data_IF_377683566123
#
_entry.id   IF_377683566123
#
_cell.length_a   1.000
_cell.length_b   1.000
_cell.length_c   1.000
_cell.angle_alpha   90.00
_cell.angle_beta   90.00
_cell.angle_gamma   90.00
#
_symmetry.space_group_name_H-M   'P 1'
#
loop_
_entity.id
_entity.type
_entity.pdbx_description
1 polymer ?
#
# COMPACT_ATOMS: atom_id res chain seq x y z
N UNK A 1 15.86 -53.72 11.21
CA UNK A 1 15.84 -53.26 9.89
C UNK A 1 15.36 -51.54 10.75
N UNK A 2 16.13 -50.69 10.74
CA UNK A 2 15.12 -49.36 10.58
C UNK A 2 14.62 -48.42 9.39
N UNK A 3 13.24 -48.41 9.77
CA UNK A 3 12.49 -47.45 9.07
C UNK A 3 12.89 -46.17 9.49
N UNK A 4 13.59 -45.17 8.42
CA UNK A 4 13.69 -43.92 8.31
C UNK A 4 12.59 -43.27 7.52
N UNK A 5 12.14 -43.05 8.93
CA UNK A 5 10.72 -41.68 8.35
C UNK A 5 11.49 -40.50 8.10
N UNK A 6 11.50 -40.44 6.52
CA UNK A 6 12.33 -39.51 6.17
C UNK A 6 10.85 -38.27 6.37
N UNK A 7 10.78 -37.42 7.69
CA UNK A 7 10.27 -36.05 8.06
C UNK A 7 10.69 -34.92 6.86
N UNK A 8 10.01 -35.05 5.21
CA UNK A 8 9.90 -34.57 4.48
C UNK A 8 9.66 -33.23 5.36
N UNK A 9 10.13 -32.42 5.29
CA UNK A 9 11.05 -30.97 5.99
C UNK A 9 9.49 -29.81 4.97
N UNK A 10 8.32 -29.68 6.01
CA UNK A 10 7.65 -28.75 5.66
C UNK A 10 7.95 -27.77 4.49
N UNK A 11 7.58 -27.70 2.87
CA UNK A 11 8.74 -26.87 1.95
C UNK A 11 7.87 -25.71 2.01
N UNK A 12 8.92 -24.41 2.90
CA UNK A 12 7.89 -23.10 3.01
C UNK A 12 7.68 -22.48 1.44
N UNK A 13 5.88 -22.09 1.93
CA UNK A 13 5.62 -21.71 0.64
C UNK A 13 6.12 -20.86 -0.09
N UNK A 14 6.79 -21.01 -1.08
CA UNK A 14 7.22 -19.64 -2.18
C UNK A 14 6.06 -18.32 -1.78
N UNK A 15 7.03 -17.15 -1.64
CA UNK A 15 6.57 -15.81 -1.73
C UNK A 15 5.81 -15.62 -2.30
N UNK A 16 4.49 -15.14 -2.48
CA UNK A 16 3.54 -14.47 -3.49
C UNK A 16 4.39 -13.56 -4.06
N UNK A 17 4.19 -13.05 -5.45
CA UNK A 17 4.86 -11.69 -5.89
C UNK A 17 3.86 -10.98 -6.51
N UNK A 18 4.34 -9.72 -6.11
CA UNK A 18 3.58 -8.37 -6.52
C UNK A 18 4.14 -8.50 -8.06
N UNK A 19 3.05 -7.86 -8.75
CA UNK A 19 2.93 -7.67 -10.21
C UNK A 19 3.32 -6.27 -10.69
N UNK A 20 3.87 -6.30 -11.93
CA UNK A 20 4.48 -5.26 -12.55
C UNK A 20 4.22 -3.66 -12.24
N UNK A 21 2.20 -4.00 -11.95
CA UNK A 21 1.68 -2.97 -12.18
C UNK A 21 1.58 -2.37 -10.30
N UNK A 22 1.98 -3.24 -9.51
CA UNK A 22 2.42 -2.69 -8.44
C UNK A 22 4.01 -2.09 -8.05
N UNK A 23 4.45 -2.29 -9.32
CA UNK A 23 5.68 -1.55 -9.27
C UNK A 23 6.82 -1.70 -8.56
N UNK A 24 8.47 -1.91 -8.96
CA UNK A 24 9.51 -2.57 -8.24
C UNK A 24 9.89 -2.38 -7.04
N UNK A 25 10.80 -2.50 -6.34
CA UNK A 25 11.76 -1.72 -4.98
C UNK A 25 12.45 -0.22 -5.60
N UNK A 26 12.16 0.97 -5.35
CA UNK A 26 12.70 1.96 -5.90
C UNK A 26 14.28 2.26 -5.40
N UNK A 27 14.86 1.19 -4.28
CA UNK A 27 15.65 0.97 -3.77
C UNK A 27 16.78 0.04 -4.76
N UNK A 28 16.39 -1.18 -5.16
CA UNK A 28 17.14 -2.32 -5.91
C UNK A 28 16.46 -2.62 -7.19
N UNK A 29 15.26 -1.78 -7.76
CA UNK A 29 14.69 -2.51 -9.13
C UNK A 29 14.09 -3.72 -8.66
N UNK A 30 14.48 -4.46 -8.11
CA UNK A 30 13.57 -6.06 -7.57
C UNK A 30 12.77 -5.95 -7.74
N UNK A 31 11.60 -6.83 -8.09
CA UNK A 31 10.22 -7.60 -7.39
C UNK A 31 10.11 -7.49 -6.34
N UNK A 32 8.95 -7.26 -5.75
CA UNK A 32 8.47 -6.98 -4.04
C UNK A 32 7.39 -8.61 -3.84
N UNK A 33 7.78 -8.46 -2.59
CA UNK A 33 6.56 -9.84 -2.06
C UNK A 33 5.04 -8.96 -2.14
N UNK A 34 4.17 -9.88 -2.41
CA UNK A 34 2.62 -9.39 -2.16
C UNK A 34 1.85 -10.06 -0.82
N UNK A 35 1.88 -9.07 0.74
CA UNK A 35 1.19 -9.71 1.86
C UNK A 35 0.14 -9.42 1.63
N UNK A 36 -0.98 -9.59 2.55
CA UNK A 36 -1.90 -9.15 3.27
C UNK A 36 -1.45 -8.73 4.77
N UNK A 37 -2.40 -7.53 5.57
CA UNK A 37 -2.37 -7.08 6.78
C UNK A 37 -2.96 -8.18 7.47
N UNK A 38 -2.58 -9.16 8.64
CA UNK A 38 -3.31 -10.19 9.33
C UNK A 38 -4.18 -9.19 10.08
N UNK A 39 -3.69 -7.82 10.79
CA UNK A 39 -4.44 -7.33 11.65
C UNK A 39 -6.19 -7.45 11.42
N UNK A 40 -6.78 -8.13 12.23
CA UNK A 40 -8.24 -8.22 12.07
C UNK A 40 -8.97 -6.75 13.08
N UNK A 41 -8.26 -5.85 13.53
CA UNK A 41 -8.73 -5.28 14.81
C UNK A 41 -8.81 -3.90 13.58
N UNK A 42 -10.28 -3.45 13.62
CA UNK A 42 -11.08 -2.23 13.40
C UNK A 42 -9.98 -0.83 13.42
N UNK A 43 -9.54 -1.06 14.19
CA UNK A 43 -8.70 0.66 14.66
C UNK A 43 -7.36 0.55 14.31
N UNK A 44 -6.95 -0.40 13.59
CA UNK A 44 -5.91 -0.72 12.42
C UNK A 44 -6.09 -0.10 11.31
N UNK A 45 -5.66 1.63 10.53
CA UNK A 45 -6.08 1.55 9.56
C UNK A 45 -5.53 1.01 8.54
N UNK A 46 -4.37 0.04 8.96
CA UNK A 46 -3.80 -1.12 7.78
C UNK A 46 -4.68 -2.50 8.10
N UNK A 47 -5.91 -2.76 8.71
CA UNK A 47 -6.50 -3.91 8.96
C UNK A 47 -7.02 -4.46 7.47
N UNK A 48 -6.31 -5.45 7.06
CA UNK A 48 -6.81 -6.25 5.53
C UNK A 48 -6.46 -5.70 4.39
N UNK A 49 -5.48 -4.53 4.55
CA UNK A 49 -4.84 -4.24 3.29
C UNK A 49 -3.83 -4.68 2.85
N UNK A 50 -3.66 -4.72 1.82
CA UNK A 50 -2.31 -4.98 0.91
C UNK A 50 -1.00 -3.99 1.15
N UNK A 51 0.22 -5.20 1.09
CA UNK A 51 1.71 -4.27 0.99
C UNK A 51 2.64 -4.94 0.81
N UNK A 52 3.36 -4.32 0.23
CA UNK A 52 4.74 -4.94 -1.04
C UNK A 52 6.13 -5.05 -0.18
N UNK A 53 6.49 -5.69 0.75
CA UNK A 53 7.71 -5.20 1.43
C UNK A 53 9.08 -6.42 -0.11
N UNK A 54 9.90 -5.42 -0.02
CA UNK A 54 11.22 -5.78 -0.97
C UNK A 54 11.46 -7.12 -0.26
N UNK A 55 12.22 -8.31 -1.20
CA UNK A 55 12.72 -9.41 -1.16
C UNK A 55 13.99 -9.10 -0.38
N UNK A 56 14.97 -8.21 -0.69
CA UNK A 56 16.12 -7.85 -0.96
C UNK A 56 16.29 -7.70 0.64
N UNK A 57 17.33 -8.26 1.29
CA UNK A 57 18.04 -7.95 2.46
C UNK A 57 18.82 -7.07 2.39
N UNK A 58 19.18 -6.39 1.71
CA UNK A 58 19.56 -5.28 1.79
C UNK A 58 19.37 -4.14 1.55
N UNK A 59 17.63 -3.90 1.40
CA UNK A 59 16.87 -2.80 1.29
C UNK A 59 16.58 -2.29 2.44
N UNK A 60 16.21 -1.33 2.70
CA UNK A 60 15.81 -0.82 4.37
C UNK A 60 14.51 -1.66 4.26
N UNK A 61 14.16 -2.45 5.61
CA UNK A 61 13.06 -3.27 5.89
C UNK A 61 12.23 -2.39 6.58
N UNK A 62 11.14 -2.16 6.15
CA UNK A 62 10.08 -1.20 7.04
C UNK A 62 9.65 -2.72 8.05
N UNK A 63 9.84 -1.83 9.47
CA UNK A 63 9.07 -2.72 10.53
C UNK A 63 7.32 -2.50 10.73
N UNK A 64 6.85 -3.06 9.90
CA UNK A 64 5.14 -2.90 10.39
C UNK A 64 5.03 -3.28 12.20
N UNK A 65 5.89 -3.73 13.14
CA UNK A 65 5.52 -3.72 14.26
C UNK A 65 6.08 -2.24 14.90
N UNK A 66 7.43 -1.54 14.39
CA UNK A 66 7.57 -0.26 14.78
C UNK A 66 7.02 1.02 13.91
N UNK A 67 6.07 0.63 12.92
CA UNK A 67 5.98 1.62 12.02
C UNK A 67 6.98 2.19 11.32
N UNK A 68 8.16 1.76 11.26
CA UNK A 68 9.21 2.25 10.52
C UNK A 68 9.05 2.01 9.33
N UNK A 69 8.36 3.70 8.50
CA UNK A 69 8.02 3.92 7.10
C UNK A 69 8.97 3.72 5.92
N UNK A 70 10.39 2.81 6.43
CA UNK A 70 11.13 2.75 5.20
C UNK A 70 10.58 1.60 4.53
N UNK A 71 9.90 1.69 2.99
CA UNK A 71 9.65 0.47 2.38
C UNK A 71 9.09 -0.32 2.24
N UNK A 72 7.73 -0.25 2.78
CA UNK A 72 6.34 -1.08 2.98
C UNK A 72 5.65 -0.13 2.06
N UNK A 73 5.47 -0.43 0.58
CA UNK A 73 3.87 0.23 0.15
C UNK A 73 2.58 -0.49 -0.12
N UNK A 74 2.17 0.21 0.60
CA UNK A 74 0.79 -0.32 1.32
C UNK A 74 -0.08 0.07 -0.20
N UNK A 75 -0.80 -0.45 -0.27
CA UNK A 75 -2.35 -0.79 -1.40
C UNK A 75 -1.69 0.47 -2.65
N UNK A 76 -0.44 0.13 -3.65
CA UNK A 76 -0.09 0.41 -4.44
C UNK A 76 -0.48 -0.46 -5.72
N UNK A 77 -1.74 0.28 -6.69
CA UNK A 77 -2.19 -0.41 -7.39
C UNK A 77 -1.84 0.14 -8.82
N UNK A 78 -2.19 -0.47 -10.25
CA UNK A 78 -2.06 0.51 -11.02
C UNK A 78 -2.89 1.16 -11.51
N UNK A 79 -4.05 1.29 -10.66
CA UNK A 79 -5.44 1.92 -10.80
C UNK A 79 -5.11 3.20 -10.13
N UNK A 80 -4.40 3.46 -9.11
CA UNK A 80 -4.09 4.82 -8.26
C UNK A 80 -3.53 5.87 -8.95
N UNK A 81 -4.34 6.93 -8.55
CA UNK A 81 -3.90 8.28 -9.76
C UNK A 81 -2.06 8.44 -9.35
N UNK A 82 -1.56 8.70 -10.11
CA UNK A 82 -0.55 9.04 -9.87
C UNK A 82 0.15 9.98 -9.02
N UNK A 83 1.04 10.31 -8.58
CA UNK A 83 1.81 11.74 -7.97
C UNK A 83 1.79 12.80 -8.98
N UNK A 84 2.07 13.98 -7.99
CA UNK A 84 3.07 14.80 -8.93
C UNK A 84 4.22 14.64 -9.56
N UNK A 85 5.00 13.79 -9.29
CA UNK A 85 5.79 12.90 -9.88
C UNK A 85 5.86 12.02 -10.48
N UNK A 86 5.21 11.78 -11.24
CA UNK A 86 4.38 10.71 -12.35
C UNK A 86 4.45 9.26 -11.40
N UNK A 87 4.96 9.11 -10.59
CA UNK A 87 5.31 7.09 -9.98
C UNK A 87 3.51 7.12 -8.97
N UNK A 88 3.21 5.88 -9.21
CA UNK A 88 1.81 5.92 -8.22
C UNK A 88 1.51 6.58 -6.85
N UNK A 89 0.33 6.71 -6.51
CA UNK A 89 0.27 7.11 -5.43
C UNK A 89 0.03 5.75 -4.53
N UNK A 90 -0.15 5.71 -3.26
CA UNK A 90 -0.95 4.61 -2.53
C UNK A 90 -1.96 5.35 -2.00
N UNK A 91 -2.86 4.39 -1.22
CA UNK A 91 -4.33 4.87 -0.46
C UNK A 91 -4.07 4.71 0.86
N UNK A 92 -4.06 5.98 1.69
CA UNK A 92 -4.24 5.90 3.03
C UNK A 92 -5.62 6.19 3.54
N UNK A 93 -5.70 6.11 4.73
CA UNK A 93 -6.85 6.28 5.87
C UNK A 93 -6.72 7.62 6.95
N UNK A 94 -7.67 8.18 7.12
CA UNK A 94 -7.78 9.16 8.22
C UNK A 94 -7.94 8.52 9.65
N UNK A 95 -6.49 8.65 10.11
CA UNK A 95 -6.73 8.22 11.80
C UNK A 95 -8.10 8.60 12.69
N UNK A 96 -8.07 8.46 14.11
CA UNK A 96 -9.44 8.74 14.78
C UNK A 96 -9.26 9.98 15.56
N UNK A 97 -8.24 10.63 15.25
CA UNK A 97 -8.83 12.17 15.34
C UNK A 97 -8.45 12.92 13.91
N UNK A 98 -8.74 12.53 13.24
CA UNK A 98 -9.27 13.38 12.14
C UNK A 98 -10.85 13.33 12.29
N UNK A 99 -11.32 15.06 11.95
CA UNK A 99 -12.89 15.05 11.65
C UNK A 99 -13.51 14.12 10.61
N UNK A 100 -12.94 13.44 9.50
CA UNK A 100 -13.51 12.13 8.72
C UNK A 100 -12.69 11.11 9.15
N UNK A 101 -12.88 10.43 10.45
CA UNK A 101 -11.52 9.35 10.49
C UNK A 101 -12.24 8.27 9.46
N UNK A 102 -11.52 7.14 8.92
CA UNK A 102 -11.60 6.25 8.21
C UNK A 102 -11.57 6.50 6.50
N UNK A 103 -12.23 7.85 6.34
CA UNK A 103 -11.68 8.67 4.77
C UNK A 103 -10.47 8.50 4.25
N UNK A 104 -10.43 8.52 2.84
CA UNK A 104 -9.05 7.73 2.29
C UNK A 104 -8.51 9.31 1.64
N UNK A 105 -6.98 8.98 1.60
CA UNK A 105 -6.31 10.05 0.68
C UNK A 105 -5.47 8.99 -0.25
N UNK A 106 -5.05 9.55 -0.62
CA UNK A 106 -3.92 9.88 -1.75
C UNK A 106 -2.46 10.15 -1.23
N UNK A 107 -1.54 9.23 -1.15
CA UNK A 107 -0.01 9.93 -1.11
C UNK A 107 1.01 9.60 -2.02
N UNK A 108 2.12 9.85 -2.19
CA UNK A 108 3.28 9.52 -2.96
C UNK A 108 3.71 7.94 -2.58
N UNK A 109 3.67 6.89 -3.25
CA UNK A 109 3.68 5.56 -2.92
C UNK A 109 4.99 5.59 -2.00
N UNK A 110 6.42 6.36 -3.21
CA UNK A 110 7.26 5.83 -3.05
C UNK A 110 8.21 7.21 -1.94
N UNK A 111 7.92 7.72 -1.40
CA UNK A 111 8.23 9.30 -0.66
C UNK A 111 9.06 10.43 -1.66
N UNK A 112 9.02 9.96 -2.56
CA UNK A 112 9.68 10.86 -4.01
C UNK A 112 9.04 12.11 -4.37
N UNK A 113 7.76 12.76 -3.55
CA UNK A 113 7.16 14.14 -3.67
C UNK A 113 6.34 13.82 -2.41
N UNK A 114 5.82 15.36 -1.96
CA UNK A 114 5.08 15.21 -1.07
C UNK A 114 3.49 15.30 -1.62
N UNK A 115 3.23 14.83 -2.84
CA UNK A 115 2.04 14.84 -2.95
C UNK A 115 0.41 14.26 -1.89
N UNK A 116 -0.13 14.82 -2.07
CA UNK A 116 -1.22 14.51 -1.29
C UNK A 116 -2.63 15.12 -1.72
N UNK A 117 -3.68 14.09 -1.84
CA UNK A 117 -5.20 14.15 -2.16
C UNK A 117 -6.08 13.92 -1.41
N UNK A 118 -6.73 14.09 -1.17
CA UNK A 118 -8.21 14.07 -0.22
C UNK A 118 -9.30 13.71 -1.58
N UNK A 119 -9.12 14.08 -2.68
CA UNK A 119 -9.96 13.60 -3.84
C UNK A 119 -9.89 12.51 -4.27
N UNK A 120 -11.35 12.34 -4.55
CA UNK A 120 -11.56 10.67 -5.22
C UNK A 120 -10.72 10.18 -5.99
N UNK A 121 -10.63 11.17 -7.31
CA UNK A 121 -9.80 10.93 -8.21
C UNK A 121 -8.36 11.25 -8.47
N UNK A 122 -7.83 11.67 -6.80
CA UNK A 122 -6.45 11.66 -6.41
C UNK A 122 -5.88 13.06 -7.15
N UNK A 123 -7.07 13.90 -7.64
CA UNK A 123 -6.59 15.53 -7.90
C UNK A 123 -5.97 16.36 -7.14
N UNK A 124 -5.18 17.38 -7.56
CA UNK A 124 -3.89 17.51 -6.94
C UNK A 124 -4.65 19.33 -6.35
N UNK A 125 -4.76 19.50 -5.27
CA UNK A 125 -5.42 20.89 -5.15
C UNK A 125 -4.13 22.10 -4.99
N UNK A 126 -2.99 21.98 -4.47
CA UNK A 126 -1.80 22.47 -5.03
C UNK A 126 -1.32 22.73 -6.56
N UNK A 127 -1.54 21.96 -7.17
CA UNK A 127 -0.72 22.30 -8.94
C UNK A 127 -2.36 22.50 -9.88
N UNK A 128 -3.22 22.75 -9.02
CA UNK A 128 -4.75 23.72 -9.51
C UNK A 128 -5.88 22.76 -10.59
N UNK A 129 -5.41 21.14 -10.63
CA UNK A 129 -6.00 20.52 -11.27
C UNK A 129 -7.59 19.82 -10.54
N UNK A 130 -7.82 20.82 -9.41
CA UNK A 130 -9.12 20.76 -8.28
C UNK A 130 -9.16 21.87 -7.62
N UNK A 131 -10.09 22.30 -7.59
CA UNK A 131 -10.73 23.52 -6.61
C UNK A 131 -10.57 23.12 -5.45
N UNK A 132 -10.80 23.55 -4.05
CA UNK A 132 -10.83 23.02 -3.14
C UNK A 132 -12.22 22.64 -2.38
N UNK A 133 -13.07 23.51 -3.27
CA UNK A 133 -15.06 23.55 -3.52
C UNK A 133 -15.22 22.30 -3.94
N UNK A 134 -14.38 21.74 -5.02
CA UNK A 134 -14.77 20.71 -5.66
C UNK A 134 -14.10 19.43 -5.66
N UNK A 135 -13.35 19.29 -4.76
CA UNK A 135 -12.95 18.22 -4.10
C UNK A 135 -14.24 17.24 -3.60
N UNK A 136 -14.00 16.18 -4.34
CA UNK A 136 -15.23 14.79 -3.94
C UNK A 136 -14.43 13.78 -3.08
N UNK A 137 -14.93 13.72 -1.69
CA UNK A 137 -14.28 13.02 -0.59
C UNK A 137 -13.44 11.35 -1.02
N UNK A 138 -12.64 11.06 -1.12
CA UNK A 138 -12.51 9.55 -1.28
C UNK A 138 -12.79 9.12 -0.12
N UNK A 139 -14.15 8.19 0.10
CA UNK A 139 -14.61 6.99 1.11
C UNK A 139 -14.46 5.70 0.02
N UNK A 140 -12.94 4.82 1.05
CA UNK A 140 -12.56 3.61 0.62
C UNK A 140 -13.66 2.90 0.42
N UNK A 141 -14.48 2.42 1.58
CA UNK A 141 -15.59 1.26 0.97
C UNK A 141 -16.79 1.98 0.14
N UNK A 142 -16.70 2.58 -0.50
CA UNK A 142 -17.92 3.04 -1.42
C UNK A 142 -17.10 3.17 -2.71
N UNK A 143 -15.95 2.57 -3.13
CA UNK A 143 -14.85 2.56 -4.25
C UNK A 143 -15.47 1.12 -5.17
N UNK A 144 -15.57 -0.15 -4.09
CA UNK A 144 -15.96 -1.31 -4.44
C UNK A 144 -17.62 -2.10 -5.06
N UNK A 145 -17.90 -0.42 -4.65
CA UNK A 145 -19.98 -0.71 -5.08
C UNK A 145 -19.74 -0.79 -6.54
N UNK A 146 -18.90 -0.18 -7.57
CA UNK A 146 -18.73 0.10 -8.72
C UNK A 146 -18.44 -1.11 -9.77
N UNK A 147 -18.15 -1.99 -8.89
CA UNK A 147 -17.97 -3.21 -10.02
C UNK A 147 -19.17 -4.46 -10.22
N UNK A 148 -19.79 -4.78 -11.03
CA UNK A 148 -20.97 -5.70 -11.25
C UNK A 148 -20.03 -6.65 -12.62
#
# INVERSE_FOLDING_TARGET
MPLQDMLESPETPSPVLAKEEEHPCTECGKQRSRRGSVASSPRHANAGRTYFPCTNSRCRKGSARLMQRDFVTWDAHGENPKCDCGLPSRQGRLGLDDPKPGYGFWECAFGSCKYRSRDRKGRSIENGEVSADQVQPFIPWLVYSDVK
#
